data_IF_222150979706
#
_entry.id   IF_222150979706
#
_cell.length_a   1.000
_cell.length_b   1.000
_cell.length_c   1.000
_cell.angle_alpha   90.00
_cell.angle_beta   90.00
_cell.angle_gamma   90.00
#
_symmetry.space_group_name_H-M   'P 1'
#
loop_
_entity.id
_entity.type
_entity.pdbx_description
1 polymer ?
#
# COMPACT_ATOMS: atom_id res chain seq x y z
N UNK A 1 4.34 -19.42 3.38
CA UNK A 1 2.19 -19.11 3.03
C UNK A 1 2.25 -18.12 1.89
N UNK A 2 2.99 -17.07 2.35
CA UNK A 2 2.45 -15.63 1.30
C UNK A 2 3.11 -16.14 -0.26
N UNK A 3 4.73 -16.39 0.33
CA UNK A 3 5.18 -16.76 -1.51
C UNK A 3 4.48 -17.98 -2.24
N UNK A 4 3.69 -18.84 -1.51
CA UNK A 4 2.53 -20.11 -1.77
C UNK A 4 1.67 -19.24 -2.63
N UNK A 5 0.59 -18.31 -2.16
CA UNK A 5 -0.01 -17.55 -2.46
C UNK A 5 0.05 -16.48 -3.86
N UNK A 6 1.28 -16.39 -3.69
CA UNK A 6 1.93 -15.09 -4.99
C UNK A 6 2.29 -16.23 -6.21
N UNK A 7 2.77 -17.64 -5.92
CA UNK A 7 2.42 -18.74 -6.87
C UNK A 7 1.61 -19.30 -7.52
N UNK A 8 0.41 -19.50 -6.39
CA UNK A 8 -1.36 -19.50 -7.42
C UNK A 8 -1.71 -18.88 -7.79
N UNK A 9 -1.34 -17.45 -7.58
CA UNK A 9 -1.95 -16.44 -8.23
C UNK A 9 -1.71 -16.37 -9.70
N UNK A 10 -0.14 -16.41 -9.75
CA UNK A 10 0.81 -16.34 -11.56
C UNK A 10 0.26 -17.57 -12.12
N UNK A 11 -0.09 -18.53 -11.60
CA UNK A 11 -0.86 -20.23 -12.17
C UNK A 11 -2.39 -19.39 -12.30
N UNK A 12 -2.88 -19.23 -12.11
CA UNK A 12 -4.49 -19.10 -11.86
C UNK A 12 -4.40 -17.89 -13.20
N UNK A 13 -3.47 -16.65 -13.51
CA UNK A 13 -3.48 -15.91 -14.46
C UNK A 13 -2.70 -16.26 -15.79
N UNK A 14 -2.18 -17.44 -15.76
CA UNK A 14 -1.37 -17.57 -17.05
C UNK A 14 -2.60 -18.83 -17.17
N UNK A 15 -3.32 -19.69 -16.76
CA UNK A 15 -4.23 -20.52 -17.23
C UNK A 15 -5.94 -19.69 -17.76
N UNK A 16 -6.28 -18.73 -17.31
CA UNK A 16 -6.59 -17.85 -17.51
C UNK A 16 -6.82 -17.10 -19.32
N UNK A 17 -5.26 -16.87 -19.48
CA UNK A 17 -5.04 -16.42 -20.30
C UNK A 17 -5.10 -15.04 -20.86
N UNK A 18 -5.64 -14.68 -19.92
CA UNK A 18 -6.31 -12.79 -19.24
C UNK A 18 -5.66 -12.29 -18.55
N UNK A 19 -5.28 -11.40 -18.48
CA UNK A 19 -4.32 -10.49 -17.32
C UNK A 19 -5.07 -9.10 -17.06
N UNK A 20 -6.09 -9.22 -15.87
CA UNK A 20 -6.78 -7.93 -15.18
C UNK A 20 -5.84 -7.29 -14.94
N UNK A 21 -6.07 -5.75 -15.00
CA UNK A 21 -5.67 -4.62 -14.28
C UNK A 21 -6.13 -4.89 -12.98
N UNK A 22 -6.70 -5.56 -12.48
CA UNK A 22 -6.16 -5.86 -11.02
C UNK A 22 -5.42 -6.78 -10.51
N UNK A 23 -4.94 -7.52 -11.30
CA UNK A 23 -3.59 -8.97 -10.97
C UNK A 23 -2.67 -7.88 -10.80
N UNK A 24 -2.41 -7.04 -11.71
CA UNK A 24 -0.96 -6.38 -12.40
C UNK A 24 -0.87 -5.05 -10.83
N UNK A 25 -2.23 -4.40 -10.43
CA UNK A 25 -2.16 -3.83 -8.91
C UNK A 25 -1.22 -5.26 -7.47
N UNK A 26 -1.95 -6.06 -7.71
CA UNK A 26 -1.63 -6.88 -6.71
C UNK A 26 0.21 -7.35 -6.39
N UNK A 27 0.24 -7.52 -8.27
CA UNK A 27 1.77 -7.77 -7.93
C UNK A 27 2.93 -6.68 -7.84
N UNK A 28 2.56 -5.35 -8.50
CA UNK A 28 2.80 -4.24 -7.98
C UNK A 28 2.90 -3.56 -6.37
N UNK A 29 1.93 -3.93 -5.70
CA UNK A 29 2.48 -3.64 -4.05
C UNK A 29 3.20 -4.89 -3.71
N UNK A 30 2.93 -6.40 -4.05
CA UNK A 30 3.57 -6.88 -3.49
C UNK A 30 5.11 -6.75 -3.92
N UNK A 31 5.68 -6.31 -5.41
CA UNK A 31 7.20 -5.69 -5.18
C UNK A 31 7.47 -4.16 -4.72
N UNK A 32 6.63 -3.71 -4.56
CA UNK A 32 6.56 -2.37 -3.66
C UNK A 32 6.78 -2.79 -1.85
N UNK A 33 6.02 -3.73 -1.30
CA UNK A 33 6.46 -4.50 -0.43
C UNK A 33 8.01 -5.13 0.01
N UNK A 34 7.81 -5.66 -1.15
CA UNK A 34 9.45 -6.68 -1.29
C UNK A 34 10.63 -5.70 -1.05
N UNK A 35 10.57 -4.69 -1.92
CA UNK A 35 11.07 -3.35 -1.86
C UNK A 35 11.90 -2.72 -0.18
N UNK A 36 10.26 -2.72 0.82
CA UNK A 36 10.52 -1.87 1.81
C UNK A 36 11.20 -3.19 2.61
N UNK A 37 11.14 -4.41 2.66
CA UNK A 37 11.59 -5.28 3.19
C UNK A 37 13.01 -5.66 3.02
N UNK A 38 13.92 -5.35 1.54
CA UNK A 38 15.25 -5.01 1.19
C UNK A 38 15.56 -3.79 1.98
N UNK A 39 15.17 -2.86 1.83
CA UNK A 39 15.51 -1.65 2.70
C UNK A 39 15.42 -1.80 4.24
N UNK A 40 14.56 -2.47 4.70
CA UNK A 40 14.65 -3.00 6.16
C UNK A 40 16.20 -3.69 6.72
N UNK A 41 16.15 -4.74 5.88
CA UNK A 41 17.59 -5.57 6.27
C UNK A 41 19.01 -4.74 5.74
N UNK A 42 19.20 -3.47 4.76
CA UNK A 42 20.40 -2.84 5.24
C UNK A 42 19.95 -1.76 5.96
N UNK A 43 19.22 -1.47 6.44
CA UNK A 43 18.96 -0.63 7.75
C UNK A 43 18.64 -0.67 9.12
N UNK A 44 18.32 -1.91 9.37
CA UNK A 44 17.63 -2.26 10.73
C UNK A 44 16.82 -1.81 11.72
N UNK A 45 16.40 -0.42 10.98
CA UNK A 45 14.89 -0.23 11.51
C UNK A 45 14.19 -0.01 10.19
N UNK A 46 12.73 -0.08 10.08
CA UNK A 46 11.44 0.39 9.64
C UNK A 46 10.72 1.65 9.93
N UNK A 47 11.03 2.47 8.72
CA UNK A 47 10.58 3.74 9.30
C UNK A 47 9.08 3.63 8.64
N UNK A 48 7.88 3.78 10.39
CA UNK A 48 6.75 3.51 10.50
C UNK A 48 6.07 4.36 9.03
N UNK A 49 6.63 5.47 8.43
CA UNK A 49 6.20 6.23 7.57
C UNK A 49 6.25 5.41 6.27
N UNK A 50 6.95 4.05 5.93
CA UNK A 50 7.15 4.03 4.78
C UNK A 50 5.54 3.05 4.61
N UNK A 51 5.38 2.05 4.83
CA UNK A 51 3.92 1.72 5.77
C UNK A 51 2.50 2.15 5.25
N UNK A 52 2.49 3.42 6.06
CA UNK A 52 1.37 4.00 5.75
C UNK A 52 1.32 5.17 4.36
N UNK A 53 2.45 5.09 3.53
CA UNK A 53 2.68 5.78 2.06
C UNK A 53 1.94 4.94 1.39
N UNK A 54 2.82 3.58 1.33
CA UNK A 54 2.23 2.67 0.69
C UNK A 54 0.00 2.45 0.61
N UNK A 55 0.02 2.15 1.47
CA UNK A 55 -1.64 2.30 2.23
C UNK A 55 -2.47 3.01 1.60
N UNK A 56 -1.85 4.66 1.45
CA UNK A 56 -2.40 5.29 0.89
C UNK A 56 -2.26 5.09 -0.53
N UNK A 57 -1.14 5.07 -1.22
CA UNK A 57 -1.56 4.37 -2.68
C UNK A 57 -1.59 3.45 -3.42
N UNK A 58 -2.17 2.69 -2.40
CA UNK A 58 -2.57 1.45 -3.15
C UNK A 58 -4.74 2.00 -2.80
N UNK A 59 -4.91 2.22 -1.58
CA UNK A 59 -6.20 3.05 -1.81
C UNK A 59 -6.61 4.10 -3.23
N UNK A 60 -5.37 5.06 -3.58
CA UNK A 60 -5.84 5.93 -4.58
C UNK A 60 -5.58 5.03 -5.88
N UNK A 61 -4.79 3.87 -6.06
CA UNK A 61 -4.49 3.20 -6.83
C UNK A 61 -5.93 2.05 -7.34
N UNK A 62 -6.58 1.98 -6.51
CA UNK A 62 -8.34 1.68 -6.28
C UNK A 62 -9.03 1.87 -6.45
N UNK A 63 -9.25 3.25 -6.28
CA UNK A 63 -10.24 4.20 -6.93
C UNK A 63 -10.12 4.96 -8.01
N UNK A 64 -9.06 4.95 -8.52
CA UNK A 64 -8.36 4.95 -10.07
C UNK A 64 -9.31 3.92 -11.17
N UNK A 65 -8.97 2.56 -10.52
CA UNK A 65 -9.36 1.44 -11.23
C UNK A 65 -10.39 1.04 -11.20
N UNK A 66 -11.18 1.12 -10.06
CA UNK A 66 -12.67 0.66 -9.91
C UNK A 66 -13.42 1.93 -10.40
N UNK A 67 -13.17 3.30 -10.07
CA UNK A 67 -13.87 4.19 -10.61
C UNK A 67 -14.39 4.06 -11.93
N UNK A 68 -13.61 3.41 -12.84
CA UNK A 68 -14.38 3.06 -14.13
C UNK A 68 -15.05 1.98 -14.57
N UNK A 69 -15.66 1.31 -13.71
CA UNK A 69 -16.40 -0.28 -13.54
C UNK A 69 -17.62 -0.30 -12.45
N UNK A 70 -18.49 0.98 -12.48
CA UNK A 70 -19.72 0.66 -11.41
C UNK A 70 -19.28 1.04 -10.01
N UNK A 71 -18.13 2.24 -9.60
CA UNK A 71 -18.45 2.50 -8.18
C UNK A 71 -19.22 3.07 -7.59
N UNK A 72 -19.78 2.34 -6.67
CA UNK A 72 -20.97 3.25 -5.89
C UNK A 72 -20.66 4.51 -5.02
N UNK A 73 -21.31 5.36 -5.62
CA UNK A 73 -20.14 6.63 -4.58
C UNK A 73 -19.99 7.05 -3.33
N UNK A 74 -20.72 5.74 -2.31
CA UNK A 74 -20.42 6.04 -0.93
C UNK A 74 -19.24 5.16 -0.57
N UNK A 75 -18.68 4.37 -1.58
CA UNK A 75 -17.77 3.38 -1.94
C UNK A 75 -16.33 4.41 -1.46
N UNK A 76 -16.37 5.66 -3.04
CA UNK A 76 -15.28 6.24 -3.38
C UNK A 76 -15.33 7.64 -2.30
N UNK A 77 -16.40 7.88 -1.32
CA UNK A 77 -16.43 8.84 -0.71
C UNK A 77 -15.67 8.03 1.14
N UNK A 78 -15.93 6.68 0.96
CA UNK A 78 -15.29 6.21 1.78
C UNK A 78 -13.66 6.10 1.86
N UNK A 79 -13.79 5.39 0.69
CA UNK A 79 -11.94 5.68 0.28
C UNK A 79 -11.36 6.48 0.68
N UNK A 80 -12.04 7.94 -0.63
CA UNK A 80 -11.17 9.00 -0.23
C UNK A 80 -11.29 9.82 1.16
N UNK A 81 -12.16 9.70 2.13
CA UNK A 81 -12.03 9.75 3.52
C UNK A 81 -10.87 9.15 4.53
N UNK A 82 -10.74 7.86 4.19
CA UNK A 82 -9.49 6.77 4.56
C UNK A 82 -8.18 7.82 3.91
N UNK A 83 -8.01 7.71 2.55
CA UNK A 83 -6.65 8.52 2.20
C UNK A 83 -6.51 9.53 3.05
N UNK A 84 -7.84 10.55 3.55
CA UNK A 84 -7.24 11.83 3.98
C UNK A 84 -7.37 11.31 6.03
N UNK A 85 -7.40 10.42 6.44
CA UNK A 85 -7.39 10.03 7.79
C UNK A 85 -6.05 9.18 7.67
N UNK A 86 -5.17 9.04 6.73
CA UNK A 86 -4.35 8.41 6.95
C UNK A 86 -3.09 9.39 6.49
N UNK A 87 -3.68 10.59 5.78
CA UNK A 87 -2.75 11.74 5.36
C UNK A 87 -2.55 12.43 6.55
N UNK A 88 -3.39 12.42 7.48
CA UNK A 88 -3.47 13.26 8.94
C UNK A 88 -2.60 12.41 9.92
N UNK A 89 -2.93 11.00 9.92
CA UNK A 89 -1.73 10.34 10.66
C UNK A 89 -0.69 10.75 10.24
N UNK A 90 0.01 10.59 8.61
CA UNK A 90 1.40 10.43 9.01
C UNK A 90 1.84 12.40 8.68
N UNK A 91 0.94 12.86 9.01
CA UNK A 91 1.06 14.96 9.46
C UNK A 91 1.42 14.65 11.17
N UNK A 92 0.76 14.27 11.19
CA UNK A 92 0.69 13.89 12.84
C UNK A 92 2.05 13.25 13.44
N UNK A 93 2.57 12.21 12.64
CA UNK A 93 3.85 11.20 12.70
C UNK A 93 4.83 12.19 12.28
N UNK A 94 4.59 13.46 11.56
CA UNK A 94 5.77 13.74 11.16
C UNK A 94 6.09 14.93 11.87
N UNK A 95 4.86 15.49 12.20
CA UNK A 95 5.15 16.39 13.26
C UNK A 95 5.33 16.36 14.79
N UNK A 96 4.90 14.86 14.90
CA UNK A 96 5.47 14.72 16.48
C UNK A 96 6.97 14.31 16.69
N UNK A 97 7.46 13.58 15.01
CA UNK A 97 9.00 13.04 14.96
C UNK A 97 9.79 14.79 15.45
N UNK A 98 9.43 15.66 14.94
CA UNK A 98 9.76 17.21 15.13
C UNK A 98 9.71 17.85 16.52
N UNK A 99 8.94 17.35 17.29
CA UNK A 99 9.14 17.86 18.49
C UNK A 99 9.66 17.03 19.73
N UNK A 100 9.81 16.03 19.65
CA UNK A 100 10.63 15.14 20.82
C UNK A 100 11.71 14.30 20.25
N UNK A 101 13.02 15.63 19.87
CA UNK A 101 13.95 14.32 20.40
C UNK A 101 14.02 14.04 21.57
N UNK A 102 14.43 12.39 20.99
CA UNK A 102 14.93 12.10 22.23
C UNK A 102 16.60 12.04 22.55
N UNK A 103 16.20 12.51 23.95
CA UNK A 103 17.97 12.74 24.95
C UNK A 103 18.39 11.34 24.12
N UNK A 104 19.33 11.19 23.56
CA UNK A 104 20.39 10.09 23.41
C UNK A 104 21.06 10.06 24.61
N UNK A 105 20.41 9.38 25.94
CA UNK A 105 21.51 9.06 27.39
C UNK A 105 22.50 7.92 26.58
#
# INVERSE_FOLDING_TARGET
>A
ATMVAIGQEMVLMVNRREVMLHDILLFFIYLEILTMVGLYFQSGKLPIRYPLYIAMVAIARHITIDSMTEMDGWTMIGLSTAILVLALAVLVIRYGHIHLPYDEG
#
